data_IF_141253532961
#
_entry.id   IF_141253532961
#
_cell.length_a   1.000
_cell.length_b   1.000
_cell.length_c   1.000
_cell.angle_alpha   90.00
_cell.angle_beta   90.00
_cell.angle_gamma   90.00
#
_symmetry.space_group_name_H-M   'P 1'
#
loop_
_entity.id
_entity.type
_entity.pdbx_description
1 polymer ?
#
# COMPACT_ATOMS: atom_id res chain seq x y z
N UNK A 1 -1.42 47.38 15.05
CA UNK A 1 -0.75 45.80 14.78
C UNK A 1 -1.32 44.91 15.47
N UNK A 2 -2.65 44.22 14.53
CA UNK A 2 -3.08 43.50 14.81
C UNK A 2 -3.84 42.29 13.51
N UNK A 3 -3.05 42.05 12.73
CA UNK A 3 -3.49 41.29 11.82
C UNK A 3 -2.04 39.78 11.49
N UNK A 4 -1.86 39.36 12.41
CA UNK A 4 -0.76 38.29 12.33
C UNK A 4 -1.28 36.93 13.27
N UNK A 5 -2.79 36.40 12.99
CA UNK A 5 -3.06 35.63 13.23
C UNK A 5 -4.07 34.51 12.66
N UNK A 6 -3.62 34.11 11.08
CA UNK A 6 -4.35 33.20 10.48
C UNK A 6 -3.03 32.84 9.21
N UNK A 7 -2.52 31.59 10.21
CA UNK A 7 -1.75 31.01 9.08
C UNK A 7 -1.84 29.43 9.92
N UNK A 8 -2.96 29.29 10.32
CA UNK A 8 -3.18 27.84 10.04
C UNK A 8 -2.78 27.25 9.13
N UNK A 9 -2.02 26.93 8.43
CA UNK A 9 -1.49 26.27 7.40
C UNK A 9 -2.43 24.62 7.48
N UNK A 10 -3.34 24.31 6.38
CA UNK A 10 -3.92 23.17 5.68
C UNK A 10 -3.07 22.34 5.88
N UNK A 11 -1.95 21.66 6.30
CA UNK A 11 -1.16 20.50 6.51
C UNK A 11 -1.84 19.59 6.03
N UNK A 12 -2.39 19.12 4.53
CA UNK A 12 -2.77 17.80 4.61
C UNK A 12 -2.06 16.72 4.61
N UNK A 13 -1.86 16.02 5.50
CA UNK A 13 -1.43 15.16 6.39
C UNK A 13 -0.91 13.91 5.17
N UNK A 14 -0.57 14.33 3.87
CA UNK A 14 -0.84 12.87 2.92
C UNK A 14 -0.06 11.61 4.01
N UNK A 15 -1.17 11.08 3.99
CA UNK A 15 -0.99 9.50 4.77
C UNK A 15 0.03 9.09 4.65
N UNK A 16 0.82 9.01 5.95
CA UNK A 16 2.10 7.91 5.93
C UNK A 16 1.92 6.26 6.07
N UNK A 17 0.80 5.55 5.65
CA UNK A 17 1.03 4.35 5.45
C UNK A 17 1.94 3.75 4.27
N UNK A 18 2.82 2.80 5.11
CA UNK A 18 3.49 2.25 4.50
C UNK A 18 2.78 0.89 4.12
N UNK A 19 3.41 0.01 2.69
CA UNK A 19 2.96 -1.02 2.72
C UNK A 19 3.87 -2.07 2.03
N UNK A 20 3.89 -3.04 2.95
CA UNK A 20 5.24 -4.23 2.67
C UNK A 20 4.39 -5.41 1.72
N UNK A 21 5.24 -6.13 0.93
CA UNK A 21 4.84 -7.42 0.69
C UNK A 21 5.59 -8.37 1.34
N UNK A 22 5.15 -9.01 1.94
CA UNK A 22 6.51 -10.31 2.73
C UNK A 22 5.97 -12.07 2.40
N UNK A 23 6.96 -12.32 2.50
CA UNK A 23 6.92 -13.95 1.76
C UNK A 23 6.48 -14.99 2.46
N UNK A 24 5.64 -14.66 3.26
CA UNK A 24 5.13 -15.17 4.60
C UNK A 24 3.79 -15.28 4.50
N UNK A 25 2.90 -15.96 4.71
CA UNK A 25 1.32 -16.01 4.95
C UNK A 25 0.93 -15.78 5.98
N UNK A 26 1.29 -15.02 6.68
CA UNK A 26 0.98 -14.38 8.17
C UNK A 26 1.52 -13.13 8.61
N UNK A 27 2.38 -12.52 7.57
CA UNK A 27 2.63 -10.91 7.76
C UNK A 27 3.79 -11.07 8.95
N UNK A 28 4.52 -11.88 9.37
CA UNK A 28 5.46 -12.25 10.17
C UNK A 28 7.04 -11.97 9.73
N UNK A 29 7.47 -12.51 8.60
CA UNK A 29 8.47 -12.43 8.13
C UNK A 29 8.88 -10.99 7.85
N UNK A 30 10.31 -10.91 7.02
CA UNK A 30 10.80 -9.43 6.34
C UNK A 30 10.07 -9.28 5.32
N UNK A 31 10.02 -7.79 5.18
CA UNK A 31 9.55 -7.44 3.48
C UNK A 31 10.26 -7.34 2.83
N UNK A 32 10.19 -8.35 1.35
CA UNK A 32 10.52 -8.20 -0.09
C UNK A 32 10.47 -6.49 -0.33
N UNK A 33 9.72 -5.75 -0.66
CA UNK A 33 9.63 -5.01 -0.93
C UNK A 33 8.75 -3.72 -0.40
N UNK A 34 8.88 -2.41 -0.28
CA UNK A 34 8.04 -1.34 0.74
C UNK A 34 7.22 -0.34 -0.26
N UNK A 35 6.47 0.05 -0.19
CA UNK A 35 5.95 1.31 -0.63
C UNK A 35 5.71 2.06 0.35
N UNK A 36 6.60 3.50 0.39
CA UNK A 36 5.94 4.72 1.27
C UNK A 36 4.89 5.28 1.40
N UNK A 37 4.68 5.93 2.49
CA UNK A 37 3.36 6.89 2.14
C UNK A 37 2.46 6.85 1.22
N UNK A 38 1.71 5.51 0.81
CA UNK A 38 0.75 5.00 -0.22
C UNK A 38 -0.46 6.26 -0.16
N UNK A 39 -1.11 6.35 -1.17
CA UNK A 39 -2.04 7.46 -1.32
C UNK A 39 -3.20 6.42 -1.31
N UNK A 40 -4.70 6.91 -0.92
CA UNK A 40 -5.73 5.87 -1.27
C UNK A 40 -5.72 6.05 -2.32
N UNK A 41 -6.66 4.84 -3.06
CA UNK A 41 -6.88 4.24 -4.39
C UNK A 41 -5.69 3.87 -4.96
N UNK A 42 -4.78 3.91 -4.57
CA UNK A 42 -3.42 3.61 -5.38
C UNK A 42 -3.83 1.85 -5.67
N UNK A 43 -2.91 1.63 -6.86
CA UNK A 43 -2.79 0.00 -7.03
C UNK A 43 -1.41 -0.25 -7.36
N UNK A 44 -1.32 -0.82 -6.32
CA UNK A 44 0.44 -1.67 -6.02
C UNK A 44 0.80 -2.98 -6.24
N UNK A 45 1.81 -3.33 -7.00
CA UNK A 45 1.99 -4.59 -7.83
C UNK A 45 3.45 -5.10 -7.60
N UNK A 46 3.46 -6.17 -7.39
CA UNK A 46 4.87 -7.03 -7.35
C UNK A 46 4.80 -8.30 -7.85
N UNK A 47 6.17 -8.80 -8.78
CA UNK A 47 6.08 -9.49 -9.94
C UNK A 47 5.80 -11.38 -8.91
N UNK A 48 6.47 -11.32 -7.90
CA UNK A 48 6.43 -12.26 -6.66
C UNK A 48 5.08 -12.43 -5.54
N UNK A 49 4.30 -13.49 -5.77
CA UNK A 49 3.34 -12.82 -4.81
C UNK A 49 2.99 -13.00 -3.03
N UNK A 50 2.77 -12.20 -2.37
CA UNK A 50 2.95 -12.66 -1.07
C UNK A 50 2.05 -12.32 0.14
N UNK A 51 2.19 -11.90 0.84
CA UNK A 51 1.07 -10.87 2.13
C UNK A 51 1.20 -9.69 2.03
N UNK A 52 0.43 -9.07 2.60
CA UNK A 52 0.67 -7.54 2.20
C UNK A 52 0.17 -7.50 3.88
N UNK A 53 1.40 -6.20 4.51
CA UNK A 53 1.32 -5.60 5.77
C UNK A 53 0.80 -4.04 5.26
N UNK A 54 -0.03 -3.79 5.71
CA UNK A 54 -0.63 -2.07 5.98
C UNK A 54 -0.53 -1.60 7.23
N UNK A 55 1.19 -0.57 7.33
CA UNK A 55 1.88 -0.06 8.74
C UNK A 55 1.60 1.18 8.56
N UNK A 56 1.57 1.58 9.96
CA UNK A 56 1.56 3.00 10.41
C UNK A 56 0.33 3.58 9.81
N UNK A 57 -0.96 2.69 9.99
CA UNK A 57 -2.51 3.12 9.67
C UNK A 57 -2.56 4.01 11.04
N UNK A 58 -3.18 5.29 10.63
CA UNK A 58 -3.81 6.14 11.79
C UNK A 58 -4.31 5.22 12.42
N UNK A 59 -5.30 4.79 13.73
CA UNK A 59 -5.89 4.30 14.60
C UNK A 59 -7.04 5.17 14.33
N UNK A 60 -7.48 6.32 14.11
CA UNK A 60 -8.44 7.01 14.05
C UNK A 60 -9.35 6.87 12.25
N UNK A 61 -8.60 6.26 11.35
CA UNK A 61 -8.66 6.17 9.81
C UNK A 61 -9.78 5.33 10.13
N UNK A 62 -10.95 4.90 9.25
CA UNK A 62 -11.81 4.07 9.05
C UNK A 62 -11.03 3.39 7.66
N UNK A 63 -10.37 2.58 6.98
CA UNK A 63 -10.04 2.44 5.69
C UNK A 63 -10.67 0.64 5.64
N UNK A 64 -10.64 0.63 4.17
CA UNK A 64 -10.60 -0.61 3.82
C UNK A 64 -9.29 -0.82 2.92
N UNK A 65 -8.47 -2.14 3.04
CA UNK A 65 -7.38 -2.51 2.69
C UNK A 65 -7.86 -3.63 1.43
N UNK A 66 -7.04 -4.05 0.86
CA UNK A 66 -7.72 -4.77 -0.37
C UNK A 66 -6.30 -5.37 -0.89
N UNK A 67 -6.30 -6.38 -1.12
CA UNK A 67 -5.46 -7.70 -1.72
C UNK A 67 -6.31 -8.34 -3.42
N UNK A 68 -4.94 -8.45 -4.48
CA UNK A 68 -5.39 -8.52 -5.56
C UNK A 68 -4.64 -10.13 -6.22
N UNK A 69 -5.34 -10.97 -6.63
CA UNK A 69 -4.76 -12.33 -7.26
C UNK A 69 -3.80 -12.22 -8.40
N UNK A 70 -3.85 -10.87 -9.33
CA UNK A 70 -3.18 -11.04 -10.42
C UNK A 70 -2.06 -10.10 -10.33
N UNK A 71 -0.92 -9.45 -11.04
CA UNK A 71 -0.72 -8.60 -11.50
C UNK A 71 -1.41 -7.38 -11.95
N UNK A 72 -1.05 -6.40 -11.88
CA UNK A 72 -1.79 -5.23 -12.59
C UNK A 72 -2.90 -4.87 -11.48
N UNK A 73 -3.44 -4.76 -10.66
CA UNK A 73 -5.00 -4.80 -9.68
C UNK A 73 -5.75 -5.03 -10.92
N UNK A 74 -6.32 -5.80 -10.92
CA UNK A 74 -7.29 -5.32 -12.38
C UNK A 74 -8.78 -5.99 -11.14
N UNK A 75 -9.61 -5.11 -11.68
CA UNK A 75 -10.58 -4.76 -10.77
C UNK A 75 -11.54 -5.81 -10.63
N UNK A 76 -11.39 -6.68 -11.20
CA UNK A 76 -11.99 -8.34 -11.66
C UNK A 76 -10.94 -9.34 -10.76
N UNK A 77 -10.21 -9.22 -10.38
CA UNK A 77 -8.87 -9.45 -9.08
C UNK A 77 -9.00 -9.68 -8.02
N UNK A 78 -9.42 -8.63 -7.51
CA UNK A 78 -9.73 -8.80 -5.78
C UNK A 78 -10.42 -10.14 -4.97
N UNK A 79 -8.80 -10.22 -4.49
CA UNK A 79 -9.04 -11.53 -3.99
C UNK A 79 -9.39 -11.66 -2.68
N UNK A 80 -9.26 -10.40 -1.53
CA UNK A 80 -9.28 -10.63 -0.41
C UNK A 80 -9.62 -8.70 -0.05
N UNK A 81 -10.41 -8.16 1.22
CA UNK A 81 -10.28 -7.19 1.71
C UNK A 81 -10.68 -6.93 3.00
N UNK A 82 -10.04 -6.32 4.04
CA UNK A 82 -9.89 -5.87 5.65
C UNK A 82 -9.94 -4.53 5.78
N UNK A 83 -11.00 -4.58 7.08
CA UNK A 83 -11.60 -2.82 7.48
C UNK A 83 -9.94 -2.87 8.40
N UNK A 84 -9.35 -1.39 8.57
CA UNK A 84 -8.50 -1.21 9.71
C UNK A 84 -9.24 -1.74 10.94
N UNK A 85 -10.32 -1.44 11.40
CA UNK A 85 -11.01 -1.04 12.42
C UNK A 85 -10.03 -0.20 14.08
N UNK A 86 -9.64 0.55 13.54
CA UNK A 86 -8.92 1.32 14.24
C UNK A 86 -7.67 0.67 14.39
N UNK A 87 -6.84 -0.61 13.71
CA UNK A 87 -5.40 -1.00 14.11
C UNK A 87 -5.03 -0.39 13.61
N UNK A 88 -3.56 -0.08 13.84
CA UNK A 88 -2.11 0.39 13.48
C UNK A 88 -1.53 -0.43 12.24
N UNK A 89 -1.86 -1.69 12.14
CA UNK A 89 -1.34 -2.56 11.32
C UNK A 89 -2.20 -3.49 10.64
N UNK A 90 -2.55 -4.05 9.86
CA UNK A 90 -3.38 -4.67 8.81
C UNK A 90 -2.63 -5.60 7.90
N UNK A 91 -2.61 -7.14 8.32
CA UNK A 91 -2.57 -7.93 7.48
C UNK A 91 -3.31 -8.81 6.49
N UNK A 92 -3.16 -8.51 5.41
CA UNK A 92 -3.81 -9.71 4.24
C UNK A 92 -2.93 -11.05 4.23
N UNK A 93 -2.82 -11.88 4.68
CA UNK A 93 -2.16 -13.10 4.66
C UNK A 93 -3.07 -14.01 4.33
N UNK A 94 -2.70 -15.02 3.21
CA UNK A 94 -3.18 -16.21 2.58
C UNK A 94 -2.53 -17.22 3.54
N UNK A 95 -3.70 -18.41 3.23
CA UNK A 95 -4.00 -20.31 3.62
C UNK A 95 -3.41 -21.27 2.67
N UNK A 96 -2.84 -21.49 3.08
CA UNK A 96 -2.82 -22.78 2.04
C UNK A 96 -3.83 -23.66 1.53
N UNK A 97 -4.45 -24.36 0.16
CA UNK A 97 -2.98 -24.45 -0.58
C UNK A 97 -3.23 -22.94 -1.60
N UNK A 98 -3.84 -21.89 -1.10
CA UNK A 98 -3.64 -20.74 -1.91
C UNK A 98 -2.62 -20.15 -2.37
N UNK A 99 -2.10 -19.55 -3.89
CA UNK A 99 -1.06 -18.88 -3.47
C UNK A 99 -1.25 -17.44 -3.10
N UNK A 100 0.17 -16.98 -2.65
CA UNK A 100 -0.10 -15.19 -2.28
C UNK A 100 -0.84 -14.20 -2.89
N UNK A 101 -0.79 -12.56 -2.76
CA UNK A 101 -1.66 -11.65 -3.56
C UNK A 101 -0.26 -11.12 -4.20
N UNK A 102 -0.64 -10.50 -5.59
CA UNK A 102 0.65 -9.98 -6.41
C UNK A 102 -0.14 -8.39 -6.30
N UNK A 103 -0.68 -8.13 -5.99
CA UNK A 103 -1.21 -6.68 -5.54
C UNK A 103 -1.93 -6.27 -4.52
N UNK A 104 -1.60 -5.13 -3.97
CA UNK A 104 -2.65 -4.31 -2.72
C UNK A 104 -2.97 -2.83 -3.22
N UNK A 105 -3.88 -2.72 -2.07
CA UNK A 105 -4.05 -0.77 -2.28
C UNK A 105 -4.79 -0.81 -1.07
N UNK A 106 -5.76 0.73 -0.95
CA UNK A 106 -6.46 0.42 0.44
C UNK A 106 -6.98 1.83 -0.03
N UNK A 107 -8.18 2.28 0.24
CA UNK A 107 -9.32 3.32 0.35
C UNK A 107 -9.96 3.68 1.67
N UNK A 108 -10.34 4.74 1.68
CA UNK A 108 -11.20 5.58 3.08
C UNK A 108 -12.65 4.32 2.79
N UNK A 109 -12.72 3.96 4.27
CA UNK A 109 -14.32 3.62 4.19
C UNK A 109 -15.53 4.62 4.03
N UNK A 110 -15.70 5.14 2.85
CA UNK A 110 -16.29 6.20 2.99
C UNK A 110 -17.84 6.71 2.33
N UNK A 111 -19.50 6.67 2.72
CA UNK A 111 -20.04 7.58 1.81
C UNK A 111 -19.74 8.56 1.90
N UNK A 112 -18.99 9.75 2.70
CA UNK A 112 -19.15 10.66 2.71
C UNK A 112 -17.75 12.18 3.27
N UNK A 113 -16.39 11.45 3.29
CA UNK A 113 -15.68 12.44 3.09
C UNK A 113 -14.04 12.22 2.46
N UNK A 114 -13.62 12.50 1.37
CA UNK A 114 -12.41 12.52 1.24
C UNK A 114 -12.09 11.78 -0.24
N UNK A 115 -12.93 11.60 -1.15
CA UNK A 115 -12.86 11.59 -2.46
C UNK A 115 -12.63 13.13 -3.14
N UNK A 116 -11.40 13.80 -3.29
CA UNK A 116 -10.91 14.74 -3.87
C UNK A 116 -10.20 13.48 -5.09
N UNK A 117 -10.71 13.66 -5.77
CA UNK A 117 -10.66 12.71 -7.67
C UNK A 117 -10.59 11.26 -6.91
N UNK A 118 -11.38 10.57 -7.34
CA UNK A 118 -11.82 9.49 -8.04
C UNK A 118 -11.56 9.79 -9.35
N UNK A 119 -10.60 10.07 -9.89
CA UNK A 119 -9.96 9.58 -10.70
C UNK A 119 -9.19 8.43 -10.95
N UNK A 120 -9.57 7.24 -11.27
CA UNK A 120 -9.13 5.77 -11.41
C UNK A 120 -8.50 5.86 -12.94
N UNK A 121 -7.38 6.75 -12.71
CA UNK A 121 -6.55 6.66 -13.88
C UNK A 121 -6.58 5.53 -14.16
N UNK A 122 -6.45 4.70 -15.69
CA UNK A 122 -5.66 3.88 -16.01
C UNK A 122 -4.48 3.29 -15.55
N UNK A 123 -4.45 3.47 -14.32
CA UNK A 123 -2.68 3.80 -13.82
C UNK A 123 -2.00 2.24 -13.88
N UNK A 124 -1.08 2.26 -14.80
CA UNK A 124 -0.20 1.42 -13.92
C UNK A 124 0.29 1.35 -12.62
N UNK A 125 0.12 0.34 -12.26
CA UNK A 125 0.65 0.39 -11.06
C UNK A 125 2.06 1.00 -10.46
N UNK A 126 1.89 1.07 -9.39
CA UNK A 126 3.20 1.87 -8.70
C UNK A 126 4.19 0.70 -8.15
N UNK A 127 5.55 1.46 -8.41
CA UNK A 127 6.61 0.19 -8.45
C UNK A 127 7.02 0.91 -6.78
N UNK A 128 7.99 -0.07 -6.18
CA UNK A 128 7.72 0.14 -4.79
C UNK A 128 9.00 0.55 -4.31
N UNK A 129 9.14 1.86 -3.22
CA UNK A 129 10.15 2.57 -3.32
C UNK A 129 11.68 1.50 -2.62
N UNK A 130 11.12 0.75 -1.70
CA UNK A 130 12.15 0.15 -1.32
C UNK A 130 11.89 -1.62 -1.76
N UNK A 131 13.59 -1.77 -2.00
CA UNK A 131 13.85 -3.47 -2.09
C UNK A 131 14.48 -4.32 -1.44
N UNK A 132 14.27 -5.44 -0.64
CA UNK A 132 14.89 -5.94 0.25
C UNK A 132 15.32 -7.35 -0.61
N UNK A 133 16.76 -7.41 0.04
CA UNK A 133 17.31 -8.69 -0.66
C UNK A 133 17.47 -9.94 0.94
N UNK A 134 17.44 -10.71 0.45
CA UNK A 134 17.42 -12.00 1.14
C UNK A 134 19.16 -11.75 2.20
N UNK A 135 19.70 -11.05 2.05
CA UNK A 135 21.01 -10.81 2.83
C UNK A 135 20.99 -9.68 3.38
N UNK A 136 19.88 -9.15 3.57
CA UNK A 136 19.42 -8.23 4.95
C UNK A 136 19.66 -6.60 4.07
N UNK A 137 20.11 -6.53 3.02
CA UNK A 137 20.48 -5.29 2.31
C UNK A 137 19.14 -4.87 2.07
N UNK A 138 19.23 -3.30 2.02
CA UNK A 138 17.90 -2.50 1.61
C UNK A 138 18.09 -1.68 0.44
N UNK A 139 17.69 -1.23 -0.30
CA UNK A 139 17.84 -0.43 -1.96
C UNK A 139 16.93 0.35 -1.99
N UNK A 140 17.27 1.54 -2.25
CA UNK A 140 16.42 2.40 -2.85
C UNK A 140 15.69 2.64 -3.62
N UNK A 141 14.70 2.38 -4.37
CA UNK A 141 14.12 1.72 -5.70
C UNK A 141 13.95 3.46 -6.62
N UNK A 142 13.39 4.55 -5.47
CA UNK A 142 12.70 5.61 -6.13
C UNK A 142 13.72 6.25 -7.27
N UNK A 143 14.19 5.83 -8.71
CA UNK A 143 14.49 6.35 -9.83
C UNK A 143 15.48 5.31 -10.37
N UNK A 144 15.33 3.90 -9.76
CA UNK A 144 15.70 2.90 -10.92
C UNK A 144 14.84 2.28 -11.81
N UNK A 145 15.11 2.14 -13.27
CA UNK A 145 13.65 2.13 -13.92
C UNK A 145 13.37 1.13 -13.83
N UNK A 146 12.41 0.45 -14.55
CA UNK A 146 11.24 -0.31 -14.32
C UNK A 146 11.57 -1.77 -14.44
N UNK A 147 12.26 -1.76 -15.59
CA UNK A 147 13.22 -3.07 -16.06
C UNK A 147 13.85 -3.86 -15.30
N UNK A 148 15.35 -2.82 -14.18
CA UNK A 148 15.90 -3.32 -13.36
C UNK A 148 15.01 -3.52 -12.24
N UNK A 149 13.78 -2.93 -12.00
CA UNK A 149 13.28 -3.39 -10.40
C UNK A 149 12.23 -5.28 -10.92
N UNK A 150 12.06 -5.46 -12.35
CA UNK A 150 11.42 -6.53 -12.11
C UNK A 150 11.98 -7.98 -12.16
N UNK A 151 13.56 -7.31 -12.45
CA UNK A 151 14.70 -8.47 -12.38
C UNK A 151 15.34 -8.84 -10.97
N UNK A 152 14.65 -8.02 -10.45
CA UNK A 152 15.33 -8.23 -8.96
C UNK A 152 14.37 -9.10 -7.89
#
# INVERSE_FOLDING_TARGET
>A
MKYLATIFALSAAISAIDISIIDDSHCDGPPMATWKSVQPDTCLSYHRPGAYAFDSVPTNWAIITRAYKKQGCPGNSLANQFHSNGKDRVCIGWSWPNSGYYGAGYSFNDQTKRSESSVVSEKRCIKPDLLHLQDGQTYNATGLEDDVVELM
#
